data_IF_402903478934
#
_entry.id   IF_402903478934
#
_cell.length_a   1.000
_cell.length_b   1.000
_cell.length_c   1.000
_cell.angle_alpha   90.00
_cell.angle_beta   90.00
_cell.angle_gamma   90.00
#
_symmetry.space_group_name_H-M   'P 1'
#
loop_
_entity.id
_entity.type
_entity.pdbx_description
1 polymer ?
#
# COMPACT_ATOMS: atom_id res chain seq x y z
N UNK A 1 0.00 3.82 -18.94
CA UNK A 1 0.24 4.73 -17.67
C UNK A 1 0.23 4.89 -16.43
N UNK A 2 1.13 5.97 -16.39
CA UNK A 2 0.79 6.38 -14.52
C UNK A 2 0.51 7.84 -14.46
N UNK A 3 -0.94 8.22 -13.99
CA UNK A 3 -1.54 9.17 -13.62
C UNK A 3 -0.64 9.94 -12.41
N UNK A 4 0.36 11.01 -12.83
CA UNK A 4 1.27 11.49 -11.48
C UNK A 4 0.39 12.64 -10.64
N UNK A 5 0.64 12.39 -9.47
CA UNK A 5 0.50 13.79 -8.25
C UNK A 5 -1.12 13.99 -8.73
N UNK A 6 -2.15 12.79 -8.94
CA UNK A 6 -3.55 13.06 -9.35
C UNK A 6 -4.85 14.21 -9.08
N UNK A 7 -3.94 14.33 -7.53
CA UNK A 7 -4.88 15.46 -7.15
C UNK A 7 -4.01 16.76 -6.68
N UNK A 8 -2.87 17.23 -7.43
CA UNK A 8 -2.05 18.19 -7.18
C UNK A 8 -2.71 19.56 -7.56
N UNK A 9 -2.69 20.64 -6.72
CA UNK A 9 -4.07 21.57 -7.30
C UNK A 9 -3.64 22.47 -8.27
N UNK A 10 -2.50 22.08 -8.32
CA UNK A 10 -1.82 22.85 -10.35
C UNK A 10 -2.83 22.97 -11.09
N UNK A 11 -2.74 24.35 -12.05
CA UNK A 11 -3.47 24.15 -13.29
C UNK A 11 -3.25 22.79 -14.05
N UNK A 12 -3.70 22.09 -14.75
CA UNK A 12 -3.18 20.67 -15.50
C UNK A 12 -2.64 19.71 -14.66
N UNK A 13 -2.56 19.76 -13.74
CA UNK A 13 -2.31 18.21 -12.56
C UNK A 13 -3.50 17.74 -12.54
N UNK A 14 -4.79 17.62 -12.43
CA UNK A 14 -5.45 16.96 -11.70
C UNK A 14 -5.97 16.32 -12.79
N UNK A 15 -6.06 14.82 -12.23
CA UNK A 15 -6.74 13.37 -13.15
C UNK A 15 -7.89 13.49 -13.58
N UNK A 16 -8.62 13.60 -14.81
CA UNK A 16 -9.53 13.24 -14.53
C UNK A 16 -10.06 12.31 -15.50
N UNK A 17 -9.08 11.33 -16.35
CA UNK A 17 -9.66 9.90 -17.30
C UNK A 17 -9.86 8.66 -16.74
N UNK A 18 -10.09 9.06 -15.34
CA UNK A 18 -10.27 7.68 -14.33
C UNK A 18 -9.22 6.85 -14.95
N UNK A 19 -9.27 5.40 -14.05
CA UNK A 19 -8.07 4.52 -13.57
C UNK A 19 -7.76 3.29 -14.39
N UNK A 20 -8.95 3.25 -15.52
CA UNK A 20 -9.45 2.00 -16.13
C UNK A 20 -8.25 1.02 -17.10
N UNK A 21 -7.75 2.37 -17.23
CA UNK A 21 -6.86 2.03 -18.48
C UNK A 21 -4.77 2.40 -17.90
N UNK A 22 -4.66 2.53 -16.52
CA UNK A 22 -3.24 2.79 -15.72
C UNK A 22 -3.05 2.00 -15.19
N UNK A 23 -1.72 1.77 -15.55
CA UNK A 23 -0.91 0.83 -14.96
C UNK A 23 -0.64 0.56 -13.27
N UNK A 24 -0.57 2.03 -12.98
CA UNK A 24 -0.01 2.53 -11.16
C UNK A 24 -0.32 3.87 -11.29
N UNK A 25 -1.02 4.34 -9.72
CA UNK A 25 -1.15 5.65 -9.71
C UNK A 25 0.32 6.07 -8.49
N UNK A 26 0.89 7.29 -8.85
CA UNK A 26 1.43 8.08 -8.43
C UNK A 26 0.36 8.50 -6.67
N UNK A 27 1.07 8.11 -5.84
CA UNK A 27 -0.01 8.35 -4.69
C UNK A 27 0.52 9.66 -3.71
N UNK A 28 2.02 9.61 -3.90
CA UNK A 28 2.32 10.36 -3.18
C UNK A 28 4.12 11.00 -3.75
N UNK A 29 3.79 12.76 -3.66
CA UNK A 29 4.51 13.07 -4.84
C UNK A 29 5.63 14.02 -3.83
N UNK A 30 7.10 14.30 -4.03
CA UNK A 30 7.50 14.95 -3.06
C UNK A 30 7.53 14.74 -1.15
N UNK A 31 7.81 16.05 -0.50
CA UNK A 31 6.82 16.13 0.69
C UNK A 31 5.57 15.58 0.76
N UNK A 32 4.94 14.76 1.77
CA UNK A 32 3.81 14.68 2.21
C UNK A 32 3.20 15.42 2.40
N UNK A 33 2.39 15.80 1.49
CA UNK A 33 1.14 17.56 1.83
C UNK A 33 -0.58 16.52 1.37
N UNK A 34 -1.08 17.59 2.21
CA UNK A 34 -2.61 17.21 2.17
C UNK A 34 -3.27 16.70 0.56
N UNK A 35 -2.62 17.09 -0.61
CA UNK A 35 -2.78 16.34 -1.96
C UNK A 35 -2.70 15.32 -1.88
N UNK A 36 -1.58 14.49 -1.79
CA UNK A 36 -1.05 13.33 -1.37
C UNK A 36 -2.21 12.67 -0.36
N UNK A 37 -2.77 13.19 0.79
CA UNK A 37 -4.06 12.30 1.45
C UNK A 37 -5.00 12.02 0.68
N UNK A 38 -5.60 12.89 -0.04
CA UNK A 38 -6.72 12.81 -1.41
C UNK A 38 -6.76 11.94 -2.27
N UNK A 39 -4.80 11.63 -3.05
CA UNK A 39 -4.37 10.86 -3.95
C UNK A 39 -4.61 9.53 -3.39
N UNK A 40 -4.04 9.10 -2.18
CA UNK A 40 -4.19 8.11 -0.92
C UNK A 40 -5.65 7.77 -0.74
N UNK A 41 -6.68 8.74 -0.85
CA UNK A 41 -7.93 8.41 -0.18
C UNK A 41 -8.61 7.55 -1.49
N UNK A 42 -8.53 8.39 -2.66
CA UNK A 42 -8.89 7.90 -4.32
C UNK A 42 -8.79 6.80 -4.23
N UNK A 43 -7.08 6.52 -4.23
CA UNK A 43 -6.84 4.87 -4.69
C UNK A 43 -6.95 3.96 -3.70
N UNK A 44 -7.84 3.98 -2.21
CA UNK A 44 -7.79 3.13 -1.60
C UNK A 44 -9.34 2.98 -1.95
N UNK A 45 -10.07 4.36 -2.37
CA UNK A 45 -11.61 3.94 -3.01
C UNK A 45 -11.48 2.73 -3.73
N UNK A 46 -10.67 2.83 -4.99
CA UNK A 46 -10.20 1.93 -5.93
C UNK A 46 -9.55 0.64 -5.84
N UNK A 47 -9.12 0.28 -4.44
CA UNK A 47 -9.15 -0.82 -4.07
C UNK A 47 -10.25 -1.59 -2.95
N UNK A 48 -10.98 -0.82 -2.65
CA UNK A 48 -12.48 -1.59 -1.91
C UNK A 48 -13.46 -1.85 -3.57
N UNK A 49 -13.12 -0.64 -4.46
CA UNK A 49 -14.09 -1.22 -5.47
C UNK A 49 -13.44 -2.73 -6.39
N UNK A 50 -12.43 -2.66 -6.48
CA UNK A 50 -11.49 -4.09 -6.98
C UNK A 50 -11.87 -5.09 -5.84
N UNK A 51 -12.57 -4.74 -4.49
CA UNK A 51 -12.35 -6.03 -3.39
C UNK A 51 -13.59 -6.41 -4.11
N UNK A 52 -14.97 -5.84 -4.06
CA UNK A 52 -16.44 -5.51 -4.38
C UNK A 52 -16.77 -6.38 -5.75
N UNK A 53 -15.30 -6.20 -6.67
CA UNK A 53 -15.87 -6.99 -8.03
C UNK A 53 -14.59 -8.16 -7.87
N UNK A 54 -14.37 -8.57 -6.99
CA UNK A 54 -13.72 -9.61 -6.88
C UNK A 54 -14.34 -11.16 -6.88
N UNK A 55 -13.63 -12.11 -7.57
CA UNK A 55 -14.19 -13.59 -8.05
C UNK A 55 -13.27 -14.53 -7.44
N UNK A 56 -13.28 -15.87 -7.41
CA UNK A 56 -12.77 -17.23 -6.77
C UNK A 56 -11.65 -16.98 -6.85
N UNK A 57 -10.73 -16.43 -7.47
CA UNK A 57 -9.72 -15.80 -7.61
C UNK A 57 -8.44 -14.71 -6.99
N UNK A 58 -9.31 -14.19 -6.54
CA UNK A 58 -8.68 -12.91 -5.82
C UNK A 58 -8.99 -11.58 -6.48
N UNK A 59 -8.49 -10.81 -6.31
CA UNK A 59 -9.09 -8.98 -6.54
C UNK A 59 -9.26 -8.96 -8.10
N UNK A 60 -10.68 -8.19 -8.60
CA UNK A 60 -10.75 -7.71 -10.19
C UNK A 60 -9.05 -6.86 -10.07
N UNK A 61 -9.13 -6.56 -11.35
CA UNK A 61 -8.06 -5.57 -11.36
C UNK A 61 -7.80 -4.29 -10.68
N UNK A 62 -6.83 -4.18 -9.80
CA UNK A 62 -6.80 -3.35 -9.35
C UNK A 62 -5.76 -2.42 -9.74
N UNK A 63 -5.08 -1.14 -9.12
CA UNK A 63 -4.20 -0.15 -9.99
C UNK A 63 -3.15 -0.23 -8.77
N UNK A 64 -1.65 -1.08 -8.28
CA UNK A 64 -0.80 -0.11 -7.52
C UNK A 64 -0.85 1.15 -7.24
N UNK A 65 -0.01 1.49 -6.16
CA UNK A 65 0.83 2.96 -5.60
C UNK A 65 1.82 3.11 -6.11
N UNK A 66 2.45 4.17 -6.36
CA UNK A 66 3.48 4.53 -6.27
C UNK A 66 4.14 5.59 -5.79
N UNK A 67 5.06 5.81 -5.43
CA UNK A 67 5.70 7.23 -5.11
C UNK A 67 6.91 7.88 -5.75
N UNK A 68 7.54 9.07 -6.00
CA UNK A 68 8.14 9.47 -7.04
C UNK A 68 8.72 10.60 -6.60
N UNK A 69 10.07 12.07 -6.55
CA UNK A 69 10.24 12.88 -5.39
C UNK A 69 9.97 13.89 -6.55
N UNK A 70 9.65 13.64 -7.64
CA UNK A 70 9.34 15.00 -8.72
C UNK A 70 10.45 16.25 -8.42
N UNK A 71 11.44 15.64 -8.07
CA UNK A 71 12.85 16.63 -8.02
C UNK A 71 13.38 17.42 -9.10
N UNK A 72 13.39 18.25 -9.49
CA UNK A 72 13.14 19.77 -10.35
C UNK A 72 14.91 20.41 -10.15
N UNK A 73 15.04 20.54 -8.76
CA UNK A 73 16.27 21.43 -8.41
C UNK A 73 16.96 21.06 -6.99
N UNK A 74 18.09 21.61 -6.34
CA UNK A 74 18.20 21.80 -5.18
C UNK A 74 17.32 22.70 -4.14
N UNK A 75 16.93 22.24 -3.41
CA UNK A 75 17.34 21.60 -2.17
C UNK A 75 16.55 19.97 -2.39
N UNK A 76 15.90 19.94 -3.38
CA UNK A 76 14.65 18.40 -3.73
C UNK A 76 15.88 17.66 -3.53
N UNK A 77 15.20 16.65 -3.01
CA UNK A 77 15.98 15.11 -2.79
C UNK A 77 15.50 14.04 -3.96
N UNK A 78 16.41 13.20 -5.08
CA UNK A 78 15.69 12.44 -5.72
C UNK A 78 15.75 11.25 -4.85
N UNK A 79 14.66 10.70 -4.81
CA UNK A 79 13.93 9.45 -4.25
C UNK A 79 13.48 9.97 -2.89
N UNK A 80 12.84 11.25 -2.89
CA UNK A 80 12.23 11.22 -1.35
C UNK A 80 10.61 12.15 -2.17
N UNK A 81 9.68 10.57 -2.31
CA UNK A 81 9.95 9.84 -1.50
C UNK A 81 10.34 9.05 -2.71
N UNK A 82 10.31 7.12 -2.80
CA UNK A 82 11.08 5.98 -3.30
C UNK A 82 10.02 5.40 -3.39
N UNK A 83 9.78 4.22 -4.84
CA UNK A 83 8.93 3.37 -4.65
C UNK A 83 10.12 2.06 -4.19
N UNK A 84 9.82 1.62 -3.14
CA UNK A 84 10.92 0.05 -3.28
C UNK A 84 9.85 -1.17 -4.08
N UNK A 85 10.53 -1.94 -4.77
CA UNK A 85 10.57 -2.99 -5.53
C UNK A 85 10.61 -4.08 -4.97
N UNK A 86 10.10 -4.79 -4.91
CA UNK A 86 10.92 -6.49 -4.65
C UNK A 86 10.13 -7.81 -5.85
N UNK A 87 11.40 -7.39 -7.01
CA UNK A 87 12.06 -7.67 -8.51
C UNK A 87 12.66 -9.29 -8.30
N UNK A 88 12.47 -10.14 -9.11
CA UNK A 88 13.34 -11.18 -9.20
C UNK A 88 14.74 -10.90 -9.82
N UNK A 89 14.77 -9.71 -10.00
CA UNK A 89 16.30 -9.23 -10.57
C UNK A 89 15.76 -7.34 -10.89
N UNK A 90 17.03 -7.21 -11.05
CA UNK A 90 17.33 -5.76 -11.76
C UNK A 90 17.00 -5.05 -13.09
N UNK A 91 16.32 -6.53 -13.98
CA UNK A 91 15.95 -6.26 -15.39
C UNK A 91 14.96 -5.03 -15.60
N UNK A 92 14.69 -4.09 -16.12
CA UNK A 92 13.31 -3.86 -16.99
C UNK A 92 12.32 -4.53 -16.59
N UNK A 93 12.20 -5.71 -17.18
CA UNK A 93 11.59 -6.52 -17.14
C UNK A 93 11.19 -7.01 -15.72
N UNK A 94 11.64 -7.42 -15.12
CA UNK A 94 11.13 -7.90 -13.99
C UNK A 94 11.17 -6.74 -12.53
N UNK A 95 11.66 -5.63 -12.84
CA UNK A 95 11.39 -4.29 -12.44
C UNK A 95 9.75 -4.44 -12.39
N UNK A 96 9.24 -3.84 -13.90
CA UNK A 96 7.93 -3.75 -14.15
C UNK A 96 6.82 -4.46 -14.16
N UNK A 97 7.63 -5.64 -14.66
CA UNK A 97 6.59 -6.68 -13.97
C UNK A 97 6.26 -7.20 -12.52
N UNK A 98 7.33 -6.55 -11.06
CA UNK A 98 7.07 -6.16 -10.22
C UNK A 98 5.51 -5.10 -9.71
N UNK A 99 6.17 -3.92 -10.53
CA UNK A 99 5.78 -2.91 -9.79
C UNK A 99 4.25 -3.26 -10.44
N UNK A 100 3.62 -3.47 -11.82
CA UNK A 100 2.45 -4.13 -12.15
C UNK A 100 2.07 -5.27 -11.39
N UNK A 101 2.56 -5.70 -10.67
CA UNK A 101 1.83 -6.68 -9.49
C UNK A 101 1.85 -6.46 -7.87
N UNK A 102 1.67 -5.00 -7.79
CA UNK A 102 1.95 -4.55 -6.74
C UNK A 102 2.96 -4.65 -5.58
N UNK A 103 4.07 -5.32 -6.09
CA UNK A 103 5.05 -5.57 -5.26
C UNK A 103 5.83 -4.99 -4.79
N UNK A 104 5.29 -3.63 -4.01
CA UNK A 104 6.32 -2.44 -3.29
C UNK A 104 5.95 -1.82 -2.33
N UNK A 105 6.41 -1.08 -1.87
CA UNK A 105 6.37 -0.15 -1.22
C UNK A 105 6.70 1.27 -1.28
N UNK A 106 6.38 2.35 -1.03
CA UNK A 106 6.81 3.97 -0.73
C UNK A 106 6.89 4.18 0.88
N UNK A 107 8.79 4.78 0.37
CA UNK A 107 8.77 5.80 1.72
C UNK A 107 9.59 6.54 1.58
N UNK A 108 9.86 7.55 2.33
CA UNK A 108 10.06 8.76 1.98
C UNK A 108 11.76 8.75 2.08
N UNK A 109 12.56 7.71 2.32
CA UNK A 109 13.83 7.89 2.25
C UNK A 109 14.46 6.19 2.19
N UNK A 110 15.73 5.92 2.08
CA UNK A 110 16.48 4.74 2.15
C UNK A 110 16.81 4.39 3.07
N UNK A 111 16.32 5.46 4.41
CA UNK A 111 16.47 4.80 5.51
C UNK A 111 15.50 4.39 6.24
N UNK A 112 14.35 4.22 5.09
CA UNK A 112 13.22 3.47 6.19
C UNK A 112 12.68 1.61 5.11
N UNK A 113 12.76 0.93 5.96
CA UNK A 113 12.48 -0.44 5.70
C UNK A 113 10.76 -1.12 5.78
N UNK A 114 10.23 -1.25 5.06
CA UNK A 114 8.92 -2.51 5.59
C UNK A 114 8.96 -3.77 5.50
N UNK A 115 8.96 -4.86 6.48
CA UNK A 115 8.85 -6.06 6.15
C UNK A 115 7.15 -6.37 6.76
N UNK A 116 6.01 -7.26 5.71
CA UNK A 116 4.76 -6.80 5.70
C UNK A 116 4.34 -8.40 5.16
N UNK A 117 3.68 -9.62 6.11
CA UNK A 117 3.24 -10.50 5.53
C UNK A 117 1.90 -10.73 6.48
N UNK A 118 0.95 -11.51 5.71
CA UNK A 118 0.07 -12.75 6.25
C UNK A 118 0.77 -13.79 6.27
N UNK A 119 -0.02 -14.54 7.00
CA UNK A 119 0.24 -16.17 7.29
C UNK A 119 -1.32 -16.87 8.06
N UNK A 120 -1.73 -17.66 7.08
CA UNK A 120 -2.91 -18.65 7.87
C UNK A 120 -2.17 -19.89 8.85
N UNK A 121 -3.59 -20.20 9.19
CA UNK A 121 -2.94 -21.40 10.64
C UNK A 121 -2.35 -22.71 9.96
N UNK A 122 -2.41 -22.42 8.29
CA UNK A 122 -1.97 -24.11 7.39
C UNK A 122 -0.34 -23.58 6.80
N UNK A 123 -0.32 -22.90 7.22
CA UNK A 123 1.26 -22.10 6.78
C UNK A 123 1.36 -21.52 5.01
N UNK A 124 -0.25 -21.15 4.48
CA UNK A 124 -0.15 -20.11 3.78
C UNK A 124 0.06 -18.89 3.90
N UNK A 125 0.96 -18.25 2.86
CA UNK A 125 1.44 -16.96 3.18
C UNK A 125 1.45 -15.85 1.92
N UNK A 126 1.49 -14.91 2.32
CA UNK A 126 1.66 -13.76 1.10
C UNK A 126 2.01 -12.81 1.53
N UNK A 127 3.36 -11.79 0.90
CA UNK A 127 3.59 -10.38 0.99
C UNK A 127 2.71 -9.46 0.49
N UNK A 128 3.06 -7.81 0.40
CA UNK A 128 3.01 -6.81 -0.72
C UNK A 128 2.81 -7.62 -1.81
N UNK A 129 1.84 -7.37 -2.34
CA UNK A 129 0.84 -7.23 -4.00
C UNK A 129 0.69 -8.66 -4.25
N UNK A 130 0.97 -9.75 -2.88
CA UNK A 130 -0.05 -11.02 -3.50
C UNK A 130 -0.75 -11.87 -2.67
N UNK A 131 -1.60 -12.62 -3.10
CA UNK A 131 -2.63 -12.94 -2.59
C UNK A 131 -2.74 -14.14 -1.55
N UNK A 132 -3.15 -14.12 -0.51
CA UNK A 132 -3.27 -15.19 0.24
C UNK A 132 -4.72 -15.94 0.23
N UNK A 133 -4.46 -17.32 -0.18
CA UNK A 133 -6.12 -18.01 -0.68
C UNK A 133 -6.24 -19.03 0.48
N UNK A 134 -6.88 -18.63 1.43
CA UNK A 134 -7.09 -19.22 2.68
C UNK A 134 -8.90 -19.38 2.99
N UNK A 135 -9.80 -20.17 3.92
CA UNK A 135 -10.71 -20.42 4.55
C UNK A 135 -11.52 -18.72 4.73
N UNK A 136 -12.74 -18.97 4.66
CA UNK A 136 -13.13 -17.96 4.84
C UNK A 136 -13.50 -17.54 6.50
N UNK A 137 -13.10 -18.44 7.54
CA UNK A 137 -12.79 -18.67 8.75
C UNK A 137 -11.70 -18.94 9.02
N UNK A 138 -10.89 -19.28 7.96
CA UNK A 138 -9.23 -19.43 8.79
C UNK A 138 -9.08 -18.45 9.17
N UNK A 139 -7.75 -18.66 10.86
CA UNK A 139 -7.34 -17.03 11.10
C UNK A 139 -5.93 -16.48 10.39
N UNK A 140 -6.10 -15.75 10.05
CA UNK A 140 -4.74 -14.68 9.11
C UNK A 140 -4.16 -14.01 10.00
N UNK A 141 -2.80 -14.63 10.61
CA UNK A 141 -2.06 -13.38 11.39
C UNK A 141 -1.33 -12.52 10.39
N UNK A 142 -1.62 -11.20 10.56
CA UNK A 142 -1.07 -10.07 9.83
C UNK A 142 -0.01 -9.47 10.45
N UNK A 143 1.46 -9.22 9.79
CA UNK A 143 2.66 -8.92 10.58
C UNK A 143 3.40 -7.54 9.72
N UNK A 144 3.30 -6.15 10.63
CA UNK A 144 4.09 -5.51 10.09
C UNK A 144 5.47 -4.94 10.99
N UNK A 145 6.67 -5.18 10.14
CA UNK A 145 7.92 -4.09 10.99
C UNK A 145 8.73 -3.01 9.97
N UNK A 146 8.54 -2.47 10.41
CA UNK A 146 9.08 -0.64 10.34
C UNK A 146 10.24 -0.63 10.65
N UNK A 147 11.80 -0.21 10.28
CA UNK A 147 12.80 -0.17 10.50
C UNK A 147 13.48 1.54 10.17
N UNK A 148 13.62 1.99 10.67
CA UNK A 148 14.47 3.44 10.35
C UNK A 148 13.15 4.60 10.57
N UNK A 149 11.87 4.75 10.89
CA UNK A 149 11.41 5.79 11.27
C UNK A 149 11.80 6.21 12.33
N UNK A 150 11.13 6.97 12.71
CA UNK A 150 11.10 7.77 14.19
C UNK A 150 10.28 6.96 15.38
N UNK A 151 10.62 7.45 16.27
CA UNK A 151 10.92 6.82 17.75
C UNK A 151 9.00 6.84 18.21
N UNK A 152 8.65 7.89 17.90
CA UNK A 152 6.84 8.02 18.03
C UNK A 152 6.76 7.89 16.59
N UNK A 153 6.65 7.61 15.60
CA UNK A 153 6.18 7.09 14.35
C UNK A 153 5.25 5.88 15.02
N UNK A 154 4.07 6.12 14.06
CA UNK A 154 2.67 5.35 14.34
C UNK A 154 2.67 4.17 12.58
N UNK A 155 2.77 2.81 13.28
CA UNK A 155 2.45 1.56 12.26
C UNK A 155 1.05 1.45 12.36
N UNK A 156 0.13 1.72 11.21
CA UNK A 156 -1.36 1.33 11.31
C UNK A 156 -1.60 0.10 10.33
N UNK A 157 -2.06 -0.37 10.32
CA UNK A 157 -2.90 -1.39 9.38
C UNK A 157 -4.74 -0.98 8.87
N UNK A 158 -4.47 -1.40 7.53
CA UNK A 158 -6.33 -0.69 6.86
C UNK A 158 -6.70 -1.66 6.12
N UNK A 159 -7.75 -2.09 5.77
CA UNK A 159 -8.76 -2.69 5.37
C UNK A 159 -10.17 -2.62 4.29
N UNK A 160 -10.59 -2.87 3.67
CA UNK A 160 -11.27 -2.40 3.23
C UNK A 160 -12.74 -1.96 3.95
N UNK A 161 -12.42 -1.92 5.40
CA UNK A 161 -13.37 -1.90 6.66
C UNK A 161 -12.56 -0.18 6.67
N UNK A 162 -11.47 0.14 6.65
CA UNK A 162 -10.81 1.11 7.40
C UNK A 162 -9.77 1.02 8.40
N UNK A 163 -9.20 1.65 9.25
CA UNK A 163 -8.32 1.28 10.18
C UNK A 163 -8.74 0.02 11.23
N UNK A 164 -7.66 -1.18 11.29
CA UNK A 164 -8.65 -2.13 12.55
C UNK A 164 -7.51 -1.86 13.44
N UNK A 165 -6.77 -1.63 12.90
CA UNK A 165 -4.86 -1.94 14.12
C UNK A 165 -3.92 -1.02 13.88
N UNK A 166 -3.52 -0.17 15.47
CA UNK A 166 -2.54 0.81 15.33
C UNK A 166 -1.23 0.56 16.38
N UNK A 167 -0.33 1.08 16.35
CA UNK A 167 0.58 0.90 17.59
C UNK A 167 1.83 1.49 16.90
N UNK A 168 2.63 2.00 18.09
CA UNK A 168 4.07 2.39 17.98
C UNK A 168 4.75 1.46 16.99
N UNK A 169 5.66 2.30 15.64
CA UNK A 169 6.31 1.88 14.73
C UNK A 169 7.61 0.75 15.15
N UNK A 170 8.25 1.24 16.23
CA UNK A 170 9.36 0.95 16.82
C UNK A 170 9.26 -0.80 17.05
N UNK A 171 8.69 -1.26 16.93
CA UNK A 171 8.22 -2.73 17.23
C UNK A 171 7.24 -3.53 16.32
N UNK A 172 7.60 -4.93 16.29
CA UNK A 172 6.48 -5.26 15.10
C UNK A 172 4.78 -5.41 15.98
N UNK A 173 3.93 -4.75 14.93
CA UNK A 173 2.49 -4.51 14.72
C UNK A 173 1.92 -6.09 13.92
N UNK A 174 1.29 -6.75 15.24
CA UNK A 174 0.69 -8.21 14.61
C UNK A 174 -0.68 -7.67 14.37
N UNK A 175 -1.78 -8.49 13.53
CA UNK A 175 -3.25 -8.32 14.17
C UNK A 175 -3.56 -9.70 13.40
N UNK A 176 -4.94 -10.05 13.73
CA UNK A 176 -5.42 -11.73 13.59
C UNK A 176 -7.33 -10.96 12.65
N UNK A 177 -7.36 -11.30 11.74
CA UNK A 177 -8.43 -10.99 10.75
C UNK A 177 -8.83 -12.79 9.68
N UNK A 178 -9.99 -12.57 9.84
CA UNK A 178 -9.92 -14.11 8.14
C UNK A 178 -10.35 -13.22 6.64
N UNK A 179 -10.26 -14.26 6.26
CA UNK A 179 -10.75 -13.72 4.50
C UNK A 179 -12.39 -13.18 4.76
N UNK A 180 -13.23 -14.00 5.14
CA UNK A 180 -14.76 -12.92 5.63
C UNK A 180 -14.40 -11.59 6.15
N UNK A 181 -13.84 -11.32 7.44
CA UNK A 181 -13.31 -9.82 7.75
C UNK A 181 -12.64 -8.67 7.03
N UNK A 182 -12.13 -9.43 6.45
CA UNK A 182 -10.95 -8.77 5.36
C UNK A 182 -10.55 -8.92 3.92
N UNK A 183 -10.83 -8.29 2.87
CA UNK A 183 -10.38 -8.64 2.00
C UNK A 183 -9.23 -8.33 1.19
N UNK A 184 -8.41 -7.40 1.75
CA UNK A 184 -6.76 -6.76 1.29
C UNK A 184 -6.60 -6.41 2.94
N UNK A 185 -5.22 -6.27 3.12
CA UNK A 185 -4.32 -5.55 4.48
C UNK A 185 -3.65 -4.43 3.46
N UNK A 186 -3.57 -3.00 4.04
CA UNK A 186 -2.40 -2.00 4.21
C UNK A 186 -2.16 -1.98 5.19
N UNK A 187 -0.75 -1.17 5.06
CA UNK A 187 0.03 -1.04 6.22
C UNK A 187 0.13 0.48 5.86
N UNK A 188 0.61 1.58 6.79
CA UNK A 188 0.95 3.08 6.58
C UNK A 188 1.96 2.52 8.00
N UNK A 189 3.09 3.74 7.86
CA UNK A 189 3.84 4.36 8.88
C UNK A 189 3.79 6.12 8.79
N UNK A 190 2.95 6.63 9.67
CA UNK A 190 3.00 8.10 9.77
C UNK A 190 3.40 8.62 11.26
N UNK A 191 3.89 9.88 10.92
CA UNK A 191 4.43 10.59 12.39
C UNK A 191 2.97 10.88 12.79
N UNK A 192 3.70 11.34 14.40
CA UNK A 192 2.03 11.33 15.00
C UNK A 192 1.56 12.88 14.21
N UNK A 193 -0.43 12.48 14.40
CA UNK A 193 -0.92 13.68 13.92
C UNK A 193 -1.04 14.65 14.69
N UNK A 194 -1.76 15.47 14.37
CA UNK A 194 -2.11 17.11 15.27
C UNK A 194 -3.41 17.51 14.75
N UNK A 195 -4.08 17.81 16.16
CA UNK A 195 -5.23 18.56 16.21
C UNK A 195 -6.77 17.22 15.49
N UNK A 196 -6.32 16.23 15.55
CA UNK A 196 -7.39 15.23 14.73
C UNK A 196 -6.85 14.85 13.24
N UNK A 197 -5.44 15.71 12.51
CA UNK A 197 -5.37 15.23 11.24
C UNK A 197 -4.31 14.12 11.34
N UNK A 198 -4.14 13.27 10.32
CA UNK A 198 -3.25 12.33 10.01
C UNK A 198 -1.86 13.01 10.18
N UNK A 199 -0.82 12.53 10.38
CA UNK A 199 0.26 12.65 10.64
C UNK A 199 1.42 12.42 9.18
N UNK A 200 1.90 13.12 8.79
CA UNK A 200 2.57 13.10 7.24
C UNK A 200 2.71 11.98 7.32
N UNK A 201 2.98 10.70 6.78
CA UNK A 201 3.55 9.76 5.91
C UNK A 201 4.89 9.57 6.07
N UNK A 202 5.27 8.19 6.37
CA UNK A 202 6.88 7.65 6.11
C UNK A 202 6.94 6.47 5.68
N UNK A 203 6.45 5.89 5.53
CA UNK A 203 6.28 4.58 4.27
C UNK A 203 4.06 4.46 4.31
N UNK A 204 4.42 3.50 3.07
CA UNK A 204 2.92 3.28 2.78
C UNK A 204 2.89 1.39 2.19
N UNK A 205 2.64 0.50 1.88
CA UNK A 205 2.52 -0.46 1.56
C UNK A 205 1.88 -0.64 0.25
N UNK A 206 1.47 -1.14 -1.10
CA UNK A 206 0.49 -1.75 -1.31
C UNK A 206 -0.25 -2.77 -0.77
N UNK A 207 -1.39 -3.09 -1.18
CA UNK A 207 -2.14 -3.90 -0.06
C UNK A 207 -1.26 -5.41 -0.14
N UNK A 208 -1.14 -6.33 0.21
CA UNK A 208 -1.85 -8.12 0.30
C UNK A 208 -3.12 -8.21 -0.03
N UNK A 209 -3.97 -9.38 -0.67
CA UNK A 209 -4.82 -9.56 -0.77
C UNK A 209 -5.30 -10.80 0.26
N UNK A 210 -6.68 -10.82 0.71
CA UNK A 210 -6.70 -12.38 1.28
C UNK A 210 -8.02 -12.72 0.84
N UNK A 211 -8.36 -14.41 0.16
CA UNK A 211 -9.05 -14.55 -0.66
C UNK A 211 -10.01 -15.58 -0.30
N UNK A 212 -11.07 -15.59 -0.14
CA UNK A 212 -11.76 -16.90 0.21
C UNK A 212 -12.08 -17.81 -0.59
N UNK A 213 -11.15 -18.88 -0.32
CA UNK A 213 -11.63 -20.73 -0.95
C UNK A 213 -12.89 -21.00 -0.65
N UNK A 214 -13.73 -20.62 -1.87
CA UNK A 214 -15.18 -21.39 -1.82
C UNK A 214 -14.86 -23.01 -1.66
N UNK A 215 -15.11 -23.66 -0.33
CA UNK A 215 -15.37 -25.32 -0.50
C UNK A 215 -16.14 -25.63 -1.66
N UNK A 216 -15.12 -26.62 -2.27
CA UNK A 216 -15.56 -27.65 -3.58
C UNK A 216 -16.50 -28.21 -2.54
N UNK A 217 -18.00 -27.98 -2.95
CA UNK A 217 -18.89 -29.05 -2.40
C UNK A 217 -18.97 -29.98 -3.14
#
# INVERSE_FOLDING_TARGET
VVPAHPNCPFVGCQWKFGYGDADAVEVWNGPWTPDDELALAAWDNLLVDSAGRAGRGGPARWVPALGCSDAHREPQVVGHPQTVVRADDLTRRDVLAAVRAGRSYLAESSAVSLRFSAVDERGGHAGIGEVLRTGPDARVTVRIEASGAAADAVCRLLTDQGELRSGPAGRALTWRTTAAQSTYVRAEVRRPGSGGTPGAMVAMTNPLWLSARSSAG
#
